data_IF_550003292852
#
_entry.id   IF_550003292852
#
_cell.length_a   1.000
_cell.length_b   1.000
_cell.length_c   1.000
_cell.angle_alpha   90.00
_cell.angle_beta   90.00
_cell.angle_gamma   90.00
#
_symmetry.space_group_name_H-M   'P 1'
#
loop_
_entity.id
_entity.type
_entity.pdbx_description
1 polymer ?
#
# COMPACT_ATOMS: atom_id res chain seq x y z
N UNK A 1 -8.92 -9.11 37.88
CA UNK A 1 -8.97 -7.93 36.83
C UNK A 1 -10.05 -8.37 35.88
N UNK A 2 -11.38 -7.71 35.72
CA UNK A 2 -11.61 -8.43 34.61
C UNK A 2 -11.22 -7.97 33.70
N UNK A 3 -11.90 -8.87 32.15
CA UNK A 3 -12.01 -8.58 31.13
C UNK A 3 -12.12 -8.11 30.11
N UNK A 4 -11.39 -6.93 29.54
CA UNK A 4 -11.76 -5.65 29.07
C UNK A 4 -12.35 -6.47 27.36
N UNK A 5 -12.46 -7.92 27.19
CA UNK A 5 -12.83 -8.41 26.53
C UNK A 5 -14.05 -9.17 25.95
N UNK A 6 -14.75 -8.83 25.07
CA UNK A 6 -16.17 -9.85 25.12
C UNK A 6 -16.10 -10.32 23.80
N UNK A 7 -16.14 -11.69 23.83
CA UNK A 7 -15.98 -12.84 22.80
C UNK A 7 -17.41 -12.45 21.84
N UNK A 8 -17.15 -12.44 20.67
CA UNK A 8 -18.49 -12.15 19.64
C UNK A 8 -18.56 -13.55 18.51
N UNK A 9 -19.41 -13.91 17.89
CA UNK A 9 -20.09 -14.62 17.25
C UNK A 9 -19.73 -14.31 15.77
N UNK A 10 -19.19 -14.84 14.70
CA UNK A 10 -19.81 -14.84 13.55
C UNK A 10 -20.83 -13.66 12.67
N UNK A 11 -21.66 -14.28 13.11
CA UNK A 11 -22.83 -13.41 13.32
C UNK A 11 -23.50 -12.01 13.82
N UNK A 12 -22.65 -12.29 14.81
CA UNK A 12 -22.54 -10.61 15.60
C UNK A 12 -21.37 -9.68 14.85
N UNK A 13 -20.31 -10.44 14.70
CA UNK A 13 -19.95 -9.65 13.64
C UNK A 13 -19.91 -9.35 12.60
N UNK A 14 -20.89 -9.96 11.95
CA UNK A 14 -21.72 -9.60 10.37
C UNK A 14 -22.73 -8.57 10.55
N UNK A 15 -23.05 -8.61 12.04
CA UNK A 15 -24.09 -7.33 12.10
C UNK A 15 -23.64 -6.27 12.85
N UNK A 16 -22.34 -6.48 13.14
CA UNK A 16 -21.42 -5.18 13.30
C UNK A 16 -21.36 -4.38 12.17
N UNK A 17 -20.57 -5.20 11.76
CA UNK A 17 -20.21 -4.82 10.07
C UNK A 17 -21.51 -3.96 9.66
N UNK A 18 -21.82 -4.51 9.09
CA UNK A 18 -23.83 -3.89 8.60
C UNK A 18 -24.01 -2.92 8.89
N UNK A 19 -24.11 -2.63 10.66
CA UNK A 19 -24.36 -1.76 11.75
C UNK A 19 -23.52 -0.19 11.29
N UNK A 20 -22.10 -0.58 11.22
CA UNK A 20 -21.51 0.37 11.55
C UNK A 20 -20.94 0.80 9.41
N UNK A 21 -21.42 0.09 8.78
CA UNK A 21 -20.93 0.38 7.16
C UNK A 21 -21.25 1.42 7.25
N UNK A 22 -20.18 2.66 6.42
CA UNK A 22 -19.93 3.85 6.34
C UNK A 22 -21.34 3.83 5.09
N UNK A 23 -22.30 4.74 5.49
CA UNK A 23 -23.36 5.29 4.52
C UNK A 23 -22.17 5.87 3.57
N UNK A 24 -22.25 5.26 2.20
CA UNK A 24 -21.31 5.89 1.08
C UNK A 24 -21.28 6.83 0.98
N UNK A 25 -20.50 8.03 1.80
CA UNK A 25 -20.02 9.05 1.31
C UNK A 25 -19.37 8.18 0.00
N UNK A 26 -19.68 9.16 -1.44
CA UNK A 26 -19.04 8.96 -2.26
C UNK A 26 -17.64 9.34 -2.65
N UNK A 27 -16.84 9.97 -1.50
CA UNK A 27 -15.80 10.50 -1.84
C UNK A 27 -14.55 9.71 -1.04
N UNK A 28 -13.69 9.67 -1.40
CA UNK A 28 -12.67 8.72 -0.61
C UNK A 28 -11.61 9.95 0.27
N UNK A 29 -11.35 9.38 1.39
CA UNK A 29 -10.64 10.13 2.73
C UNK A 29 -9.72 10.84 1.86
N UNK A 30 -9.37 12.06 2.74
CA UNK A 30 -8.44 13.21 1.64
C UNK A 30 -6.83 12.46 2.35
N UNK A 31 -6.98 11.74 3.49
CA UNK A 31 -5.52 11.63 4.08
C UNK A 31 -5.64 10.29 4.73
N UNK A 32 -5.22 9.12 5.06
CA UNK A 32 -4.82 8.16 6.23
C UNK A 32 -5.00 8.55 7.14
N UNK A 33 -5.79 8.13 8.31
CA UNK A 33 -5.90 8.47 9.75
C UNK A 33 -5.72 6.88 10.18
N UNK A 34 -5.02 6.38 10.67
CA UNK A 34 -4.87 4.72 11.84
C UNK A 34 -6.25 4.61 12.55
N UNK A 35 -6.25 5.84 13.07
CA UNK A 35 -6.85 5.65 14.25
C UNK A 35 -8.41 5.93 13.94
N UNK A 36 -8.77 6.24 13.06
CA UNK A 36 -10.44 6.36 12.22
C UNK A 36 -11.06 5.38 11.28
N UNK A 37 -9.86 4.33 11.14
CA UNK A 37 -10.17 3.27 9.69
C UNK A 37 -10.46 2.15 9.98
N UNK A 38 -11.03 1.75 8.61
CA UNK A 38 -11.54 0.43 8.96
C UNK A 38 -10.37 -0.48 8.63
N UNK A 39 -9.91 -1.19 9.73
CA UNK A 39 -8.12 -2.03 9.29
C UNK A 39 -8.68 -3.82 9.73
N UNK A 40 -8.02 -4.46 8.59
CA UNK A 40 -8.76 -5.53 8.70
C UNK A 40 -7.11 -6.00 8.77
N UNK A 41 -6.82 -7.11 9.97
CA UNK A 41 -5.60 -7.66 10.07
C UNK A 41 -5.55 -8.79 10.46
N UNK A 42 -4.77 -9.45 9.10
CA UNK A 42 -5.36 -11.04 9.65
C UNK A 42 -3.71 -11.82 9.21
N UNK A 43 -3.27 -12.87 10.30
CA UNK A 43 -2.20 -13.59 10.70
C UNK A 43 -2.28 -14.68 10.39
N UNK A 44 -1.05 -15.49 9.83
CA UNK A 44 -1.32 -17.38 9.90
C UNK A 44 -1.75 -17.96 11.01
N UNK A 45 -2.01 -17.21 12.26
CA UNK A 45 -2.07 -17.96 13.27
C UNK A 45 -3.55 -19.20 13.19
N UNK A 46 -4.37 -18.48 12.06
CA UNK A 46 -5.87 -18.29 12.34
C UNK A 46 -6.14 -18.58 10.87
N UNK A 47 -6.26 -19.64 10.00
CA UNK A 47 -6.14 -19.75 8.69
C UNK A 47 -7.81 -20.01 8.69
N UNK A 48 -8.70 -20.78 9.27
CA UNK A 48 -9.83 -21.58 9.12
C UNK A 48 -11.13 -19.79 9.42
N UNK A 49 -10.73 -18.88 10.71
CA UNK A 49 -11.33 -17.89 10.58
C UNK A 49 -10.86 -16.60 9.81
N UNK A 50 -9.80 -16.73 9.13
CA UNK A 50 -9.34 -15.76 8.21
C UNK A 50 -9.91 -16.13 6.65
N UNK A 51 -9.83 -17.57 6.37
CA UNK A 51 -11.44 -17.36 5.30
C UNK A 51 -12.69 -17.00 5.04
N UNK A 52 -13.30 -17.25 6.54
CA UNK A 52 -14.51 -16.87 6.90
C UNK A 52 -14.52 -15.44 6.74
N UNK A 53 -13.27 -14.52 7.34
CA UNK A 53 -13.38 -13.15 7.59
C UNK A 53 -13.51 -12.52 6.05
N UNK A 54 -12.47 -12.98 5.24
CA UNK A 54 -12.16 -12.84 3.66
C UNK A 54 -13.78 -13.09 2.86
N UNK A 55 -14.81 -13.84 2.86
CA UNK A 55 -15.64 -13.72 2.76
C UNK A 55 -16.93 -13.19 2.88
N UNK A 56 -16.70 -12.57 3.70
CA UNK A 56 -17.62 -11.57 4.53
C UNK A 56 -18.03 -10.20 3.95
N UNK A 57 -17.18 -10.05 2.96
CA UNK A 57 -17.04 -8.88 1.80
C UNK A 57 -17.14 -7.72 3.19
N UNK A 58 -16.12 -7.88 4.06
CA UNK A 58 -15.92 -6.70 5.33
C UNK A 58 -15.87 -5.32 4.29
N UNK A 59 -16.51 -3.80 4.55
CA UNK A 59 -16.11 -2.59 4.10
C UNK A 59 -14.34 -2.50 4.80
N UNK A 60 -13.46 -2.62 4.17
CA UNK A 60 -12.05 -2.43 4.69
C UNK A 60 -11.66 -0.99 3.96
N UNK A 61 -11.02 0.01 4.48
CA UNK A 61 -10.40 0.48 3.86
C UNK A 61 -8.51 0.54 4.30
N UNK A 62 -7.90 -0.60 4.85
CA UNK A 62 -6.31 -0.92 5.04
C UNK A 62 -7.21 -2.58 5.17
N UNK A 63 -5.94 -2.81 4.55
CA UNK A 63 -5.19 -4.43 4.72
C UNK A 63 -3.93 -4.88 4.91
N UNK A 64 -3.63 -5.42 6.27
CA UNK A 64 -2.78 -6.09 6.34
C UNK A 64 -2.94 -7.70 6.45
N UNK A 65 -2.17 -8.18 5.66
CA UNK A 65 -2.66 -9.99 5.47
C UNK A 65 -1.21 -10.55 5.12
N UNK A 66 -1.21 -11.33 6.37
CA UNK A 66 0.79 -11.97 6.70
C UNK A 66 0.34 -13.63 6.39
N UNK A 67 0.39 -13.93 5.61
CA UNK A 67 0.55 -15.67 5.04
C UNK A 67 -0.81 -15.90 5.17
N UNK A 68 -1.85 -15.41 4.41
CA UNK A 68 -3.49 -15.28 4.28
C UNK A 68 -3.55 -15.52 2.87
N UNK A 69 -4.13 -16.98 2.01
CA UNK A 69 -4.75 -16.72 0.87
C UNK A 69 -5.85 -15.71 0.63
N UNK A 70 -5.70 -14.74 -0.27
CA UNK A 70 -6.54 -13.47 -0.42
C UNK A 70 -6.77 -13.13 -1.63
N UNK A 71 -6.89 -13.87 -2.65
CA UNK A 71 -7.00 -13.65 -4.31
C UNK A 71 -8.37 -13.07 -4.24
N UNK A 72 -9.50 -13.97 -3.70
CA UNK A 72 -10.88 -13.61 -4.20
C UNK A 72 -11.46 -12.50 -3.03
N UNK A 73 -11.00 -12.36 -2.04
CA UNK A 73 -11.32 -11.03 -2.00
C UNK A 73 -10.37 -9.71 -1.99
N UNK A 74 -9.34 -9.66 -2.73
CA UNK A 74 -8.83 -8.71 -3.48
C UNK A 74 -9.31 -8.48 -5.17
N UNK A 75 -10.32 -9.42 -5.48
CA UNK A 75 -10.81 -9.04 -6.85
C UNK A 75 -12.35 -8.56 -6.42
N UNK A 76 -13.09 -9.05 -5.16
CA UNK A 76 -14.59 -8.25 -5.09
C UNK A 76 -13.90 -7.18 -4.30
N UNK A 77 -12.87 -6.59 -3.25
CA UNK A 77 -12.78 -5.86 -2.55
C UNK A 77 -13.12 -3.97 -3.29
N UNK A 78 -13.74 -3.61 -2.46
CA UNK A 78 -13.92 -1.58 -2.56
C UNK A 78 -12.81 -1.31 -3.09
N UNK A 79 -12.52 0.41 -3.05
CA UNK A 79 -11.04 1.04 -2.95
C UNK A 79 -10.36 0.89 -1.70
N UNK A 80 -8.89 0.86 -1.66
CA UNK A 80 -7.92 0.15 -0.67
C UNK A 80 -7.01 1.15 -0.55
N UNK A 81 -6.86 1.88 0.78
CA UNK A 81 -5.51 2.77 0.37
C UNK A 81 -4.40 2.67 1.56
N UNK A 82 -4.35 1.23 2.18
CA UNK A 82 -3.04 0.84 2.85
C UNK A 82 -3.37 -0.43 2.42
N UNK A 83 -2.31 -0.68 1.41
CA UNK A 83 -2.01 -2.27 1.41
C UNK A 83 -0.99 -2.36 2.39
N UNK A 84 -0.73 -3.66 2.42
CA UNK A 84 0.45 -4.51 3.28
C UNK A 84 -0.10 -6.36 3.35
N UNK A 85 0.80 -6.87 2.25
CA UNK A 85 0.30 -8.39 1.54
C UNK A 85 1.80 -8.70 1.66
N UNK A 86 2.00 -10.14 2.07
CA UNK A 86 3.02 -10.68 2.98
C UNK A 86 2.48 -11.93 2.54
N UNK A 87 3.54 -12.68 1.42
CA UNK A 87 3.96 -14.03 1.80
C UNK A 87 3.48 -14.81 0.04
N UNK A 88 2.01 -14.83 -0.30
CA UNK A 88 1.88 -15.90 -1.70
C UNK A 88 1.95 -15.21 -2.35
N UNK A 89 2.38 -15.47 -3.46
CA UNK A 89 2.54 -14.88 -5.00
C UNK A 89 1.07 -14.85 -5.00
N UNK A 90 0.51 -13.75 -5.27
CA UNK A 90 -0.50 -13.16 -6.30
C UNK A 90 -0.83 -13.93 -7.91
N UNK A 91 -1.79 -14.48 -7.88
CA UNK A 91 -1.59 -14.18 -9.74
C UNK A 91 -1.45 -12.96 -10.90
N UNK A 92 -0.92 -12.39 -11.63
CA UNK A 92 -0.55 -11.71 -12.29
C UNK A 92 -2.00 -10.91 -12.34
N UNK A 93 -3.27 -11.58 -12.55
CA UNK A 93 -4.54 -10.94 -12.83
C UNK A 93 -4.50 -10.04 -11.33
N UNK A 94 -4.61 -10.81 -10.57
CA UNK A 94 -4.93 -10.12 -8.79
C UNK A 94 -4.58 -9.33 -8.22
N UNK A 95 -2.64 -9.02 -9.26
CA UNK A 95 -2.24 -7.96 -8.15
C UNK A 95 -2.05 -7.08 -9.03
N UNK A 96 -3.04 -7.35 -10.96
CA UNK A 96 -4.01 -5.78 -11.24
C UNK A 96 -4.52 -5.48 -10.98
N UNK A 97 -5.60 -6.26 -10.37
CA UNK A 97 -7.11 -6.04 -9.44
C UNK A 97 -6.62 -5.02 -8.22
N UNK A 98 -5.64 -5.67 -7.26
CA UNK A 98 -4.97 -4.87 -6.37
C UNK A 98 -4.83 -3.18 -6.31
N UNK A 99 -3.71 -3.46 -7.59
CA UNK A 99 -2.93 -2.06 -7.89
C UNK A 99 -4.32 -1.21 -8.59
N UNK A 100 -5.41 -2.20 -9.11
CA UNK A 100 -6.26 -1.09 -9.51
C UNK A 100 -7.13 -0.79 -8.11
N UNK A 101 -7.62 -1.38 -7.33
CA UNK A 101 -8.27 -1.09 -6.13
C UNK A 101 -7.57 0.04 -4.96
N UNK A 102 -6.01 0.24 -5.58
CA UNK A 102 -5.15 0.71 -4.29
C UNK A 102 -5.55 2.20 -5.19
N UNK A 103 -5.95 3.33 -3.75
CA UNK A 103 -6.06 4.60 -4.24
C UNK A 103 -5.40 5.70 -3.34
N UNK A 104 -4.28 6.19 -4.53
CA UNK A 104 -3.44 6.74 -3.63
C UNK A 104 -4.02 7.65 -3.11
N UNK A 105 -4.00 8.02 -1.51
CA UNK A 105 -4.03 9.42 -0.63
C UNK A 105 -3.54 9.86 -0.10
N UNK A 106 -2.91 10.67 0.58
CA UNK A 106 -1.76 11.28 1.46
C UNK A 106 -2.17 10.33 3.11
N UNK A 107 -0.86 10.05 3.36
CA UNK A 107 0.00 9.02 4.25
C UNK A 107 -0.81 7.25 3.93
N UNK A 108 -1.05 6.81 2.62
CA UNK A 108 -1.62 5.83 1.59
C UNK A 108 -0.12 5.33 1.49
N UNK A 109 -0.41 3.81 1.55
CA UNK A 109 0.81 3.17 1.65
C UNK A 109 0.23 1.83 0.93
N UNK A 110 1.16 1.25 -0.06
CA UNK A 110 1.30 -0.43 -1.26
C UNK A 110 2.72 -0.91 -0.86
N UNK A 111 2.90 -2.50 -0.09
CA UNK A 111 3.48 -2.87 -0.13
C UNK A 111 3.11 -4.24 -0.16
N UNK A 112 3.88 -4.80 -1.19
CA UNK A 112 3.58 -6.23 -1.77
C UNK A 112 4.56 -7.17 -1.50
N UNK A 113 4.88 -8.21 -0.90
CA UNK A 113 6.32 -8.97 -0.73
C UNK A 113 6.20 -10.24 -2.17
N UNK A 114 6.43 -9.70 -3.41
CA UNK A 114 6.34 -10.31 -4.10
C UNK A 114 6.77 -9.27 -5.91
N UNK A 115 7.42 -10.34 -6.30
CA UNK A 115 7.97 -9.57 -7.60
C UNK A 115 6.81 -9.09 -8.33
N UNK A 116 7.27 -7.57 -9.08
CA UNK A 116 5.97 -7.41 -10.13
C UNK A 116 6.15 -7.03 -11.43
N UNK A 117 5.58 -7.52 -12.39
CA UNK A 117 6.30 -6.91 -14.08
C UNK A 117 6.43 -5.60 -13.76
N UNK A 118 7.42 -5.60 -15.37
CA UNK A 118 7.60 -4.45 -15.26
C UNK A 118 6.18 -3.15 -15.52
N UNK A 119 5.19 -3.63 -16.32
CA UNK A 119 3.90 -3.26 -17.06
C UNK A 119 3.40 -3.07 -15.48
N UNK A 120 3.05 -3.52 -14.32
CA UNK A 120 2.51 -3.73 -13.10
C UNK A 120 2.92 -2.67 -12.56
N UNK A 121 4.88 -2.65 -12.60
CA UNK A 121 5.16 -1.40 -11.74
C UNK A 121 5.22 -0.06 -12.06
N UNK A 122 5.12 0.05 -13.37
CA UNK A 122 4.45 1.47 -13.87
C UNK A 122 3.19 1.55 -13.91
N UNK A 123 2.73 1.15 -14.08
CA UNK A 123 1.15 1.58 -13.82
C UNK A 123 1.09 2.17 -12.27
N UNK A 124 1.29 1.10 -11.57
CA UNK A 124 1.68 1.31 -9.74
C UNK A 124 1.91 2.81 -9.88
N UNK A 125 3.55 2.95 -10.33
CA UNK A 125 3.94 4.45 -10.47
C UNK A 125 3.00 5.62 -11.14
N UNK A 126 2.64 5.38 -11.88
CA UNK A 126 2.05 6.33 -13.02
C UNK A 126 0.87 6.95 -12.02
N UNK A 127 0.09 6.15 -11.79
CA UNK A 127 -1.18 6.33 -10.71
C UNK A 127 -0.72 6.89 -9.62
N UNK A 128 0.54 6.76 -8.73
CA UNK A 128 0.84 7.79 -7.59
C UNK A 128 1.34 8.77 -8.23
N UNK A 129 2.44 9.08 -9.17
CA UNK A 129 2.63 10.22 -9.42
C UNK A 129 1.78 11.14 -9.95
N UNK A 130 0.72 10.98 -10.83
CA UNK A 130 -0.50 11.71 -11.47
C UNK A 130 -1.25 11.91 -10.12
N UNK A 131 -1.65 10.73 -9.30
CA UNK A 131 -1.92 11.41 -8.10
C UNK A 131 -1.92 12.80 -7.02
N UNK A 132 -0.50 13.39 -7.35
CA UNK A 132 0.36 14.09 -6.15
C UNK A 132 -0.07 13.92 -4.79
N UNK A 133 -0.39 13.03 -4.21
CA UNK A 133 -0.51 12.54 -2.81
C UNK A 133 0.60 12.01 -2.20
N UNK A 134 0.70 12.13 -1.10
CA UNK A 134 1.60 11.80 -0.13
C UNK A 134 1.64 10.16 0.35
N UNK A 135 2.33 9.15 -1.19
CA UNK A 135 1.69 7.97 -0.74
C UNK A 135 3.68 7.16 -0.45
N UNK A 136 3.55 5.87 -0.01
CA UNK A 136 4.92 5.00 0.05
C UNK A 136 4.55 3.84 -0.85
N UNK A 137 5.35 3.30 -1.54
CA UNK A 137 5.66 2.25 -1.99
C UNK A 137 6.41 1.74 -2.06
N UNK A 138 6.51 0.16 -1.33
CA UNK A 138 7.54 -0.51 -1.15
C UNK A 138 7.11 -2.11 -2.26
N UNK A 139 8.12 -2.50 -3.08
CA UNK A 139 8.28 -3.71 -3.71
C UNK A 139 9.58 -4.37 -3.73
N UNK A 140 9.29 -5.80 -3.60
CA UNK A 140 10.65 -6.31 -4.02
C UNK A 140 11.39 -6.18 -5.14
N UNK A 141 12.77 -5.93 -5.75
CA UNK A 141 13.33 -5.59 -7.04
C UNK A 141 14.24 -6.17 -7.31
N UNK A 142 13.83 -6.56 -8.60
CA UNK A 142 15.06 -7.18 -9.33
C UNK A 142 15.81 -5.86 -10.47
N UNK A 143 16.86 -6.01 -10.16
CA UNK A 143 17.76 -4.84 -10.87
C UNK A 143 17.27 -4.85 -12.33
N UNK A 144 16.84 -5.22 -13.37
CA UNK A 144 16.18 -5.17 -14.40
C UNK A 144 15.07 -4.08 -14.85
N UNK A 145 14.42 -3.51 -13.67
CA UNK A 145 13.45 -2.62 -14.30
C UNK A 145 13.79 -1.37 -14.36
N UNK A 146 13.16 -1.05 -15.57
CA UNK A 146 13.86 0.09 -15.84
C UNK A 146 12.34 1.47 -15.60
N UNK A 147 12.37 2.30 -14.98
CA UNK A 147 11.34 3.32 -15.41
C UNK A 147 12.27 4.71 -15.38
N UNK A 148 11.36 5.08 -16.84
CA UNK A 148 11.75 6.59 -16.86
C UNK A 148 11.28 7.43 -16.34
N UNK A 149 12.28 7.64 -15.09
CA UNK A 149 11.36 8.52 -14.39
C UNK A 149 11.70 10.68 -14.79
N UNK A 150 12.15 10.21 -16.17
CA UNK A 150 12.42 12.04 -16.13
C UNK A 150 10.99 12.46 -17.30
N UNK A 151 10.06 11.52 -17.53
CA UNK A 151 8.94 11.85 -17.91
C UNK A 151 8.11 12.83 -16.84
N UNK A 152 8.43 12.57 -15.55
CA UNK A 152 7.44 13.01 -14.95
C UNK A 152 8.41 13.76 -13.44
N UNK A 153 9.46 14.31 -13.70
CA UNK A 153 10.15 15.34 -13.09
C UNK A 153 10.95 15.70 -13.80
N UNK A 154 11.48 17.09 -13.67
CA UNK A 154 12.78 18.15 -14.26
C UNK A 154 13.87 18.00 -13.88
N UNK A 155 13.94 18.10 -12.35
CA UNK A 155 15.18 17.43 -11.99
C UNK A 155 15.68 16.31 -10.80
N UNK A 156 16.96 15.57 -11.59
CA UNK A 156 17.23 14.53 -10.28
C UNK A 156 18.63 14.99 -9.93
N UNK A 157 18.52 14.30 -8.37
CA UNK A 157 19.55 14.48 -7.22
C UNK A 157 19.81 12.87 -7.09
N UNK A 158 21.72 12.64 -6.62
CA UNK A 158 21.70 11.41 -6.17
C UNK A 158 22.36 11.80 -4.75
N UNK A 159 21.77 11.13 -4.07
CA UNK A 159 22.46 11.21 -2.75
C UNK A 159 22.96 9.80 -1.92
N UNK A 160 23.36 9.96 -0.86
CA UNK A 160 24.14 8.52 0.04
C UNK A 160 24.81 7.31 -1.17
N UNK A 161 25.57 7.83 -1.49
CA UNK A 161 26.40 7.19 -2.54
C UNK A 161 25.39 6.64 -3.85
N UNK A 162 24.36 7.18 -4.21
CA UNK A 162 23.38 6.21 -4.71
C UNK A 162 22.21 5.63 -4.51
N UNK A 163 21.89 5.38 -3.28
CA UNK A 163 20.86 4.80 -2.20
C UNK A 163 20.09 5.57 -2.53
N UNK A 164 19.97 6.66 -2.75
CA UNK A 164 18.75 7.51 -2.50
C UNK A 164 18.84 8.51 -3.96
N UNK A 165 17.89 8.57 -4.86
CA UNK A 165 17.50 9.42 -5.74
C UNK A 165 16.37 10.24 -5.47
N UNK A 166 16.59 11.37 -5.63
CA UNK A 166 15.48 12.85 -5.53
C UNK A 166 15.43 13.13 -6.88
N UNK A 167 14.04 13.03 -7.06
CA UNK A 167 13.76 13.49 -8.26
C UNK A 167 12.03 14.98 -7.64
N UNK A 168 12.31 15.87 -8.36
CA UNK A 168 11.61 16.99 -8.22
C UNK A 168 11.26 17.79 -9.61
N UNK A 169 10.29 18.84 -9.52
CA UNK A 169 10.27 19.77 -10.02
C UNK A 169 10.48 21.44 -9.90
N UNK A 170 10.27 22.02 -11.10
CA UNK A 170 10.42 23.66 -10.37
C UNK A 170 9.32 23.96 -9.85
N UNK A 171 7.74 23.79 -10.15
CA UNK A 171 6.69 24.12 -9.68
C UNK A 171 6.83 23.60 -8.17
N UNK A 172 6.78 24.89 -7.27
CA UNK A 172 6.45 24.54 -5.53
C UNK A 172 5.16 23.37 -5.33
N UNK A 173 4.52 23.75 -5.57
CA UNK A 173 3.14 22.46 -5.39
C UNK A 173 3.38 21.47 -5.60
N UNK A 174 4.51 20.59 -6.43
CA UNK A 174 4.70 19.34 -6.42
C UNK A 174 5.32 18.82 -5.30
N UNK A 175 4.93 17.42 -4.62
CA UNK A 175 5.86 16.69 -3.84
C UNK A 175 6.97 16.20 -4.86
N UNK A 176 8.11 16.22 -4.16
CA UNK A 176 9.12 15.49 -3.83
C UNK A 176 8.81 14.05 -4.45
N UNK A 177 9.48 13.03 -5.49
CA UNK A 177 9.94 11.60 -5.10
C UNK A 177 11.12 11.37 -5.04
N UNK A 178 11.38 10.35 -3.92
CA UNK A 178 12.07 9.42 -3.33
C UNK A 178 12.20 8.30 -3.67
N UNK A 179 13.38 7.74 -4.61
CA UNK A 179 13.06 6.48 -4.66
C UNK A 179 14.68 6.45 -3.97
N UNK A 180 14.47 5.02 -3.05
CA UNK A 180 15.69 4.68 -2.34
C UNK A 180 15.81 3.02 -2.63
N UNK A 181 16.71 2.60 -2.29
CA UNK A 181 17.09 0.92 -2.42
C UNK A 181 17.48 0.57 -0.85
N UNK A 182 16.59 -0.16 -0.53
CA UNK A 182 16.83 -0.67 1.20
C UNK A 182 16.85 -2.33 1.36
N UNK A 183 18.07 -2.59 2.02
CA UNK A 183 18.35 -4.08 2.29
C UNK A 183 17.48 -4.17 3.43
N UNK A 184 17.45 -3.57 4.13
CA UNK A 184 16.93 -3.24 6.15
C UNK A 184 15.61 -3.98 6.39
N UNK A 185 15.01 -4.70 5.65
CA UNK A 185 13.73 -5.80 5.45
C UNK A 185 14.57 -6.74 6.48
N UNK A 186 13.94 -7.26 7.14
CA UNK A 186 13.79 -8.14 8.23
C UNK A 186 13.68 -9.76 7.41
N UNK A 187 14.24 -10.37 6.82
CA UNK A 187 14.01 -12.06 6.85
C UNK A 187 14.32 -12.16 5.70
N UNK A 188 14.83 -11.91 4.60
CA UNK A 188 15.41 -11.88 2.82
C UNK A 188 16.60 -11.21 2.53
N UNK A 189 17.21 -11.64 1.44
CA UNK A 189 18.32 -11.39 0.70
C UNK A 189 18.21 -10.05 -0.47
N UNK A 190 16.67 -9.85 -0.38
CA UNK A 190 16.24 -9.27 -1.78
C UNK A 190 16.08 -7.69 -1.27
N UNK A 191 16.76 -6.90 -2.37
CA UNK A 191 16.64 -5.31 -2.21
C UNK A 191 14.87 -5.36 -2.37
N UNK A 192 14.84 -3.86 -1.75
CA UNK A 192 13.76 -3.20 -2.06
C UNK A 192 13.75 -2.00 -2.67
N UNK A 193 12.85 -1.55 -3.61
CA UNK A 193 12.74 -0.57 -4.44
C UNK A 193 11.69 0.04 -2.87
N UNK A 194 11.53 0.96 -2.70
CA UNK A 194 11.15 1.75 -2.04
C UNK A 194 10.88 3.74 -3.09
N UNK A 195 9.81 3.64 -2.95
CA UNK A 195 8.95 5.01 -3.57
C UNK A 195 8.88 5.59 -2.59
N UNK A 196 9.14 6.83 -2.29
CA UNK A 196 8.16 7.54 -0.88
C UNK A 196 7.72 9.62 -1.77
N UNK A 197 6.59 9.66 -1.83
CA UNK A 197 6.47 10.98 -2.40
C UNK A 197 6.08 12.02 -1.07
N UNK A 198 6.68 13.05 -0.85
CA UNK A 198 6.89 13.86 -0.08
C UNK A 198 7.05 15.25 0.17
N UNK A 199 6.64 16.25 1.17
CA UNK A 199 6.88 17.12 0.93
C UNK A 199 8.49 17.56 0.76
N UNK A 200 8.95 18.75 -0.21
CA UNK A 200 9.79 19.40 0.04
C UNK A 200 10.92 19.13 1.02
N UNK A 201 11.99 18.37 0.72
CA UNK A 201 13.15 18.67 2.17
C UNK A 201 13.52 20.29 1.64
N UNK A 202 14.22 20.42 3.25
CA UNK A 202 14.80 21.90 3.50
C UNK A 202 15.99 21.55 2.18
N UNK A 203 16.10 22.80 1.94
CA UNK A 203 17.76 22.16 1.22
C UNK A 203 19.04 22.31 2.65
N UNK A 204 19.54 21.37 1.46
CA UNK A 204 20.51 20.72 2.83
C UNK A 204 21.67 21.98 3.12
N UNK A 205 22.17 22.14 3.70
CA UNK A 205 22.99 23.12 4.15
C UNK A 205 24.33 21.99 4.32
N UNK A 206 24.80 23.01 3.36
CA UNK A 206 26.42 22.74 3.09
C UNK A 206 27.40 23.28 4.03
#
# INVERSE_FOLDING_TARGET
>A
MRSTWKEITLEDLKKLVHFIRPVRNERHPLSYDYNSANTLRLESGSKWINEKLLSMEIPVDYVFLWYVEAQEFFESTGPLYYVLYCVQALTPNTLDALIEKFVPIDGGCFTVYQSISEKQLKTLFEKCAVSNKKVRVSVPFDSTVVIDYGKYYSKKEVRDKGKVVIFSNENEDRLEFKMSRSSDYVGGRDWWLVWDWCNKSPPSRL
#
